data_IF_128410574035
#
_entry.id   IF_128410574035
#
_cell.length_a   1.000
_cell.length_b   1.000
_cell.length_c   1.000
_cell.angle_alpha   90.00
_cell.angle_beta   90.00
_cell.angle_gamma   90.00
#
_symmetry.space_group_name_H-M   'P 1'
#
loop_
_entity.id
_entity.type
_entity.pdbx_description
1 polymer ?
#
# COMPACT_ATOMS: atom_id res chain seq x y z
N UNK A 1 9.29 4.44 23.98
CA UNK A 1 8.54 3.14 22.85
C UNK A 1 8.59 3.73 21.42
N UNK A 2 9.41 2.64 20.68
CA UNK A 2 9.81 3.63 19.23
C UNK A 2 8.19 2.48 17.69
N UNK A 3 7.70 3.89 17.56
CA UNK A 3 6.44 3.51 16.87
C UNK A 3 7.14 3.31 15.13
N UNK A 4 6.97 2.22 14.36
CA UNK A 4 7.36 1.80 13.36
C UNK A 4 6.30 2.78 12.24
N UNK A 5 6.80 3.17 10.98
CA UNK A 5 5.86 3.75 10.39
C UNK A 5 5.66 3.43 8.54
N UNK A 6 5.19 2.47 7.87
CA UNK A 6 5.34 2.06 6.73
C UNK A 6 4.72 2.65 6.07
N UNK A 7 5.35 3.20 4.84
CA UNK A 7 4.78 4.27 3.89
C UNK A 7 6.23 4.90 2.92
N UNK A 8 5.46 4.80 1.18
CA UNK A 8 5.73 5.19 0.23
C UNK A 8 4.81 5.08 -0.82
N UNK A 9 5.59 6.28 -1.57
CA UNK A 9 4.87 7.35 -2.51
C UNK A 9 4.08 6.44 -3.35
N UNK A 10 4.87 5.06 -3.06
CA UNK A 10 4.17 4.29 -4.36
C UNK A 10 3.17 3.71 -4.35
N UNK A 11 2.18 3.77 -3.08
CA UNK A 11 1.06 3.72 -2.62
C UNK A 11 -0.16 4.37 -4.07
N UNK A 12 0.32 5.80 -3.88
CA UNK A 12 -0.38 7.04 -4.31
C UNK A 12 -0.70 6.91 -5.81
N UNK A 13 0.32 5.71 -6.79
CA UNK A 13 -0.17 5.50 -7.99
C UNK A 13 -1.34 3.99 -8.02
N UNK A 14 -1.47 3.77 -6.73
CA UNK A 14 -3.24 2.93 -6.57
C UNK A 14 -4.17 3.81 -6.66
N UNK A 15 -5.14 5.08 -7.71
CA UNK A 15 -5.80 5.63 -7.87
C UNK A 15 -6.82 4.86 -9.05
N UNK A 16 -8.16 4.74 -8.01
CA UNK A 16 -8.94 4.22 -8.61
C UNK A 16 -10.05 5.46 -9.13
N UNK A 17 -10.07 6.40 -8.99
CA UNK A 17 -10.46 7.60 -9.43
C UNK A 17 -11.52 7.95 -8.62
N UNK A 18 -12.85 7.66 -9.05
CA UNK A 18 -14.49 7.62 -8.52
C UNK A 18 -14.80 7.06 -7.32
N UNK A 19 -14.05 5.71 -7.06
CA UNK A 19 -14.02 4.98 -6.41
C UNK A 19 -13.64 5.38 -4.94
N UNK A 20 -14.33 5.16 -3.78
CA UNK A 20 -13.86 5.61 -2.93
C UNK A 20 -12.28 5.06 -1.83
N UNK A 21 -12.15 4.01 -2.38
CA UNK A 21 -10.77 3.32 -2.53
C UNK A 21 -9.72 3.97 -3.07
N UNK A 22 -9.19 5.00 -2.96
CA UNK A 22 -8.29 6.15 -4.30
C UNK A 22 -7.05 6.83 -2.94
N UNK A 23 -6.66 7.23 -4.60
CA UNK A 23 -5.09 7.82 -3.50
C UNK A 23 -5.34 8.15 -1.94
N UNK A 24 -6.59 9.87 -2.28
CA UNK A 24 -7.11 10.56 -1.77
C UNK A 24 -7.12 10.15 -0.14
N UNK A 25 -7.24 8.89 -0.11
CA UNK A 25 -7.61 8.58 1.25
C UNK A 25 -5.65 8.31 1.90
N UNK A 26 -5.23 8.41 1.05
CA UNK A 26 -3.60 8.26 1.50
C UNK A 26 -3.21 9.99 1.89
N UNK A 27 -3.72 10.90 0.66
CA UNK A 27 -2.61 11.65 1.34
C UNK A 27 -3.87 12.41 2.27
N UNK A 28 -4.71 12.32 2.39
CA UNK A 28 -5.47 12.77 3.64
C UNK A 28 -4.73 12.53 4.81
N UNK A 29 -4.56 11.50 5.44
CA UNK A 29 -3.62 10.55 6.77
C UNK A 29 -2.25 11.59 5.99
N UNK A 30 -1.51 11.36 5.81
CA UNK A 30 -0.33 11.68 5.24
C UNK A 30 -0.16 13.10 5.82
N UNK A 31 -1.41 13.64 5.09
CA UNK A 31 -1.39 15.19 5.31
C UNK A 31 -1.58 15.69 6.86
N UNK A 32 -2.36 15.03 7.52
CA UNK A 32 -2.71 15.04 8.74
C UNK A 32 -1.69 14.69 9.63
N UNK A 33 -0.76 14.07 9.63
CA UNK A 33 0.06 13.01 10.30
C UNK A 33 1.15 14.43 10.34
N UNK A 34 1.73 14.86 8.97
CA UNK A 34 2.15 15.92 8.79
C UNK A 34 2.26 17.32 9.66
N UNK A 35 0.52 17.71 9.56
CA UNK A 35 0.45 18.80 10.03
C UNK A 35 0.00 18.87 12.01
N UNK A 36 0.30 17.81 12.19
CA UNK A 36 0.45 17.48 13.67
C UNK A 36 1.41 17.55 14.45
N UNK A 37 2.46 17.05 13.30
CA UNK A 37 3.60 16.96 13.87
C UNK A 37 4.32 15.73 14.64
N UNK A 38 3.35 14.49 13.95
CA UNK A 38 3.57 13.08 14.51
C UNK A 38 4.43 12.52 13.29
N UNK A 39 4.98 13.07 12.08
CA UNK A 39 5.80 11.90 11.36
C UNK A 39 6.83 12.36 12.17
N UNK A 40 7.73 12.98 12.74
CA UNK A 40 8.52 13.43 13.37
C UNK A 40 9.16 12.43 14.30
N UNK A 41 7.77 12.25 15.26
CA UNK A 41 7.78 11.01 16.06
C UNK A 41 7.86 9.29 15.74
N UNK A 42 7.52 9.34 14.43
CA UNK A 42 7.90 8.14 14.01
C UNK A 42 9.01 7.32 13.21
N UNK A 43 9.11 6.26 13.60
CA UNK A 43 10.48 5.86 12.65
C UNK A 43 10.22 5.43 11.34
N UNK A 44 10.59 5.59 10.44
CA UNK A 44 10.16 5.44 8.94
C UNK A 44 10.71 3.94 8.65
N UNK A 45 9.57 3.55 7.75
CA UNK A 45 10.05 1.96 7.30
C UNK A 45 9.95 1.51 6.01
N UNK A 46 10.95 1.73 5.02
CA UNK A 46 10.62 1.62 3.86
C UNK A 46 9.31 0.20 3.48
N UNK A 47 8.59 0.33 2.31
CA UNK A 47 8.32 -1.09 2.15
C UNK A 47 8.91 -1.45 0.94
N UNK A 48 8.74 -3.11 0.86
CA UNK A 48 8.97 -4.04 0.16
C UNK A 48 7.76 -4.48 -0.81
N UNK A 49 7.98 -5.23 -2.00
CA UNK A 49 7.09 -6.17 -2.60
C UNK A 49 7.10 -7.53 -1.47
N UNK A 50 6.29 -7.86 -1.14
CA UNK A 50 6.17 -9.54 -0.79
C UNK A 50 6.57 -10.52 -1.63
N UNK A 51 6.95 -11.41 -1.25
CA UNK A 51 7.52 -12.78 -2.31
C UNK A 51 6.57 -13.54 -2.39
N UNK A 52 6.93 -13.97 -3.23
CA UNK A 52 5.65 -15.56 -3.15
C UNK A 52 5.74 -15.90 -2.34
N UNK A 53 6.48 -16.73 -2.11
CA UNK A 53 6.56 -17.26 -0.67
C UNK A 53 6.15 -16.70 0.40
N UNK A 54 6.20 -15.57 0.52
CA UNK A 54 5.18 -15.00 1.63
C UNK A 54 4.20 -14.99 1.49
N UNK A 55 3.32 -14.45 0.24
CA UNK A 55 2.13 -14.43 -0.34
C UNK A 55 1.13 -16.25 -0.02
N UNK A 56 2.37 -16.98 -0.40
CA UNK A 56 2.19 -18.59 -0.40
C UNK A 56 1.61 -18.73 1.08
N UNK A 57 2.06 -18.23 1.76
CA UNK A 57 1.61 -18.41 3.23
C UNK A 57 0.29 -18.79 3.67
N UNK A 58 -0.48 -17.80 2.73
CA UNK A 58 -1.93 -17.74 2.84
C UNK A 58 -2.61 -18.01 1.65
N UNK A 59 -2.18 -17.91 0.65
CA UNK A 59 -2.56 -17.80 -0.83
C UNK A 59 -2.14 -19.23 -1.69
N UNK A 60 -2.85 -19.72 -2.64
CA UNK A 60 -2.94 -20.75 -3.53
C UNK A 60 -1.84 -19.75 -4.48
N UNK A 61 -1.03 -20.22 -5.06
CA UNK A 61 0.12 -19.78 -6.27
C UNK A 61 -0.59 -19.36 -7.45
N UNK A 62 -1.39 -20.06 -8.00
CA UNK A 62 -2.55 -20.37 -9.11
C UNK A 62 -3.31 -18.84 -8.58
N UNK A 63 -3.40 -18.40 -6.97
CA UNK A 63 -4.69 -17.47 -7.29
C UNK A 63 -3.44 -16.11 -7.53
N UNK A 64 -2.69 -15.74 -6.98
CA UNK A 64 -1.56 -15.37 -6.90
C UNK A 64 -1.10 -14.85 -8.14
N UNK A 65 -1.02 -15.82 -9.18
CA UNK A 65 -0.75 -15.58 -10.50
C UNK A 65 -1.89 -15.01 -11.28
N UNK A 66 -3.00 -15.17 -10.92
CA UNK A 66 -4.09 -14.96 -11.72
C UNK A 66 -4.38 -13.28 -11.41
N UNK A 67 -3.98 -12.48 -9.89
CA UNK A 67 -4.08 -11.34 -9.34
C UNK A 67 -2.90 -10.98 -10.36
N UNK A 68 -1.82 -11.31 -10.35
CA UNK A 68 -0.54 -10.78 -11.05
C UNK A 68 -0.80 -10.85 -12.61
N UNK A 69 -1.72 -11.32 -12.94
CA UNK A 69 -2.17 -11.09 -14.69
C UNK A 69 -3.33 -10.09 -14.44
N UNK A 70 -4.18 -10.10 -13.90
CA UNK A 70 -5.69 -9.54 -13.75
C UNK A 70 -4.73 -7.96 -13.81
N UNK A 71 -3.82 -7.16 -12.52
CA UNK A 71 -3.13 -6.13 -12.17
C UNK A 71 -2.35 -6.01 -13.46
N UNK A 72 -1.47 -6.95 -13.87
CA UNK A 72 -1.11 -5.95 -15.76
C UNK A 72 -1.79 -5.90 -16.80
N UNK A 73 -2.83 -6.39 -16.58
CA UNK A 73 -3.82 -5.88 -17.62
C UNK A 73 -4.84 -4.45 -17.13
N UNK A 74 -4.45 -3.44 -15.99
CA UNK A 74 -5.30 -2.28 -15.78
C UNK A 74 -5.86 -2.68 -14.56
N UNK A 75 -5.77 -3.82 -13.99
CA UNK A 75 -6.77 -4.33 -12.96
C UNK A 75 -8.03 -4.79 -13.19
N UNK A 76 -8.72 -4.92 -11.99
CA UNK A 76 -10.38 -5.59 -12.55
C UNK A 76 -11.10 -5.28 -11.25
N UNK A 77 -12.46 -5.40 -11.95
CA UNK A 77 -13.77 -5.27 -10.54
C UNK A 77 -13.92 -6.43 -9.81
#
# INVERSE_FOLDING_TARGET
MKVGFVYDPIYLKHDTGQHPENAKRLEAIISHLERTGLTQQLTPIRPRAASIEELSLVHDEQYISYIRGVAQKGGGW
#
